data_IF_410406099889
#
_entry.id   IF_410406099889
#
_cell.length_a   1.000
_cell.length_b   1.000
_cell.length_c   1.000
_cell.angle_alpha   90.00
_cell.angle_beta   90.00
_cell.angle_gamma   90.00
#
_symmetry.space_group_name_H-M   'P 1'
#
loop_
_entity.id
_entity.type
_entity.pdbx_description
1 polymer ?
#
# COMPACT_ATOMS: atom_id res chain seq x y z
N UNK A 1 11.70 7.14 -11.46
CA UNK A 1 10.89 7.20 -13.09
C UNK A 1 10.43 8.72 -12.41
N UNK A 2 10.50 9.07 -13.51
CA UNK A 2 10.89 10.87 -13.43
C UNK A 2 9.77 11.48 -13.64
N UNK A 3 8.78 12.61 -13.56
CA UNK A 3 7.86 13.23 -13.96
C UNK A 3 8.51 14.72 -14.09
N UNK A 4 8.21 15.38 -15.56
CA UNK A 4 8.67 16.83 -15.95
C UNK A 4 7.43 17.65 -16.40
N UNK A 5 7.74 18.87 -15.35
CA UNK A 5 7.00 20.23 -16.05
C UNK A 5 7.51 21.17 -16.00
N UNK A 6 7.44 21.94 -17.22
CA UNK A 6 8.42 23.07 -17.65
C UNK A 6 9.80 22.87 -17.82
N UNK A 7 10.61 21.82 -18.26
CA UNK A 7 11.75 20.95 -18.28
C UNK A 7 12.72 20.99 -16.99
N UNK A 8 12.38 21.17 -15.90
CA UNK A 8 11.99 21.16 -14.51
C UNK A 8 11.68 19.23 -14.15
N UNK A 9 12.79 18.39 -13.20
CA UNK A 9 12.03 17.81 -12.74
C UNK A 9 10.83 17.89 -11.81
N UNK A 10 9.68 17.34 -12.03
CA UNK A 10 8.27 17.94 -11.03
C UNK A 10 8.34 16.68 -9.59
N UNK A 11 8.86 15.91 -10.18
CA UNK A 11 9.12 14.50 -9.21
C UNK A 11 9.90 13.36 -9.80
N UNK A 12 10.58 13.05 -8.85
CA UNK A 12 11.21 11.48 -8.94
C UNK A 12 10.67 10.81 -7.80
N UNK A 13 10.58 9.18 -8.56
CA UNK A 13 10.18 8.06 -7.55
C UNK A 13 11.75 7.22 -7.57
N UNK A 14 11.90 6.15 -6.37
CA UNK A 14 12.67 4.65 -6.61
C UNK A 14 12.13 3.48 -5.83
N UNK A 15 12.09 2.60 -6.36
CA UNK A 15 11.35 1.59 -5.72
C UNK A 15 12.76 0.83 -5.19
N UNK A 16 12.38 -0.23 -4.67
CA UNK A 16 13.55 -1.47 -3.82
C UNK A 16 12.49 -2.43 -3.84
N UNK A 17 13.33 -3.60 -4.26
CA UNK A 17 12.74 -5.21 -4.68
C UNK A 17 13.71 -6.02 -3.73
N UNK A 18 12.90 -6.80 -3.67
CA UNK A 18 13.47 -8.41 -2.80
C UNK A 18 13.93 -9.05 -3.99
N UNK A 19 14.87 -10.45 -3.91
CA UNK A 19 15.08 -11.50 -4.57
C UNK A 19 14.31 -12.20 -5.43
N UNK A 20 12.67 -12.14 -5.04
CA UNK A 20 11.35 -12.15 -5.45
C UNK A 20 11.15 -11.54 -6.43
N UNK A 21 11.41 -10.34 -6.68
CA UNK A 21 11.12 -9.28 -7.48
C UNK A 21 9.83 -8.57 -6.82
N UNK A 22 9.52 -8.58 -5.73
CA UNK A 22 8.42 -7.93 -4.58
C UNK A 22 8.72 -6.71 -4.31
N UNK A 23 8.33 -5.62 -4.77
CA UNK A 23 8.09 -4.42 -4.61
C UNK A 23 8.41 -4.32 -2.61
N UNK A 24 9.57 -3.86 -2.37
CA UNK A 24 9.55 -3.89 -0.43
C UNK A 24 9.79 -2.46 -0.02
N UNK A 25 9.80 -1.47 -1.05
CA UNK A 25 9.91 0.20 -0.62
C UNK A 25 9.99 1.03 -2.13
N UNK A 26 8.93 2.08 -1.93
CA UNK A 26 8.71 3.01 -2.72
C UNK A 26 9.21 4.39 -1.83
N UNK A 27 10.05 5.30 -2.65
CA UNK A 27 10.34 6.45 -2.08
C UNK A 27 10.26 7.70 -3.43
N UNK A 28 9.37 8.65 -2.75
CA UNK A 28 9.41 10.02 -4.34
C UNK A 28 9.64 11.03 -3.45
N UNK A 29 9.76 12.24 -4.31
CA UNK A 29 10.50 13.42 -4.06
C UNK A 29 9.49 14.11 -4.58
N UNK A 30 8.73 15.30 -4.42
CA UNK A 30 8.04 16.37 -4.76
C UNK A 30 7.87 17.69 -4.56
N UNK A 31 8.49 18.20 -5.36
CA UNK A 31 8.87 20.39 -5.28
C UNK A 31 9.84 19.72 -3.92
N UNK A 32 10.88 19.33 -4.14
CA UNK A 32 11.26 18.71 -2.52
C UNK A 32 11.07 18.05 -1.15
N UNK A 33 10.08 18.04 -1.52
CA UNK A 33 9.03 17.10 -0.18
C UNK A 33 9.45 15.69 -0.84
N UNK A 34 10.01 14.62 0.03
CA UNK A 34 10.53 13.27 0.70
C UNK A 34 9.22 12.66 1.22
N UNK A 35 8.57 11.56 0.52
CA UNK A 35 7.86 10.38 1.42
C UNK A 35 8.31 9.23 0.72
N UNK A 36 8.00 7.90 1.66
CA UNK A 36 8.53 6.52 1.33
C UNK A 36 7.22 5.71 2.25
N UNK A 37 7.16 4.59 1.55
CA UNK A 37 6.15 3.58 1.87
C UNK A 37 7.03 2.36 1.78
N UNK A 38 6.72 1.50 3.11
CA UNK A 38 7.51 0.11 2.71
C UNK A 38 6.24 -0.56 2.67
N UNK A 39 6.62 -2.12 1.99
CA UNK A 39 5.46 -2.96 2.03
C UNK A 39 6.56 -4.21 2.34
N UNK A 40 5.59 -4.97 3.62
CA UNK A 40 5.65 -6.59 4.24
C UNK A 40 5.03 -6.92 3.64
N UNK A 41 5.89 -8.74 3.29
CA UNK A 41 4.91 -9.72 2.19
C UNK A 41 5.08 -10.57 3.36
N UNK A 42 3.31 -11.54 2.95
CA UNK A 42 3.18 -13.22 3.63
C UNK A 42 3.25 -13.72 2.56
N UNK A 43 4.59 -14.63 2.43
CA UNK A 43 4.00 -15.58 0.64
C UNK A 43 4.01 -14.44 -0.31
N UNK A 44 3.08 -14.41 -1.29
CA UNK A 44 2.63 -13.56 -2.58
C UNK A 44 1.83 -12.62 -2.04
N UNK A 45 1.34 -12.33 -0.41
CA UNK A 45 0.13 -11.39 -0.44
C UNK A 45 0.82 -10.66 0.66
N UNK A 46 0.45 -9.35 0.10
CA UNK A 46 0.93 -8.26 0.85
C UNK A 46 -0.06 -7.98 2.14
N UNK A 47 0.83 -8.11 3.35
CA UNK A 47 0.53 -8.43 4.98
C UNK A 47 0.73 -6.58 5.01
N UNK A 48 1.43 -6.42 5.05
CA UNK A 48 1.15 -4.42 5.38
C UNK A 48 1.60 -3.71 4.33
N UNK A 49 1.48 -2.38 4.25
CA UNK A 49 1.89 -0.97 3.75
C UNK A 49 2.10 0.02 5.29
N UNK A 50 3.17 0.40 5.46
CA UNK A 50 4.03 1.40 6.40
C UNK A 50 4.22 2.85 5.51
N UNK A 51 3.98 4.00 6.22
CA UNK A 51 4.66 5.02 6.02
C UNK A 51 4.77 5.54 7.14
N UNK A 52 5.23 7.03 7.67
CA UNK A 52 5.64 8.01 9.02
C UNK A 52 4.54 7.43 9.71
N UNK A 53 2.80 8.26 8.85
CA UNK A 53 2.01 8.56 10.44
C UNK A 53 1.08 7.61 9.73
N UNK A 54 1.50 6.75 8.66
CA UNK A 54 0.32 5.38 8.38
C UNK A 54 0.78 4.09 8.59
N UNK A 55 -0.09 3.14 8.81
CA UNK A 55 -0.01 1.63 8.25
C UNK A 55 -1.75 0.93 7.46
N UNK A 56 -1.14 0.41 6.75
CA UNK A 56 -2.64 -0.43 6.05
C UNK A 56 -2.35 -2.01 6.28
N UNK A 57 -2.94 -2.89 7.46
CA UNK A 57 -2.72 -4.09 7.53
C UNK A 57 -4.06 -5.09 6.23
N UNK A 58 -3.44 -6.00 5.08
CA UNK A 58 -4.49 -6.40 4.70
C UNK A 58 -4.58 -8.32 5.19
N UNK A 59 -6.12 -8.58 5.56
CA UNK A 59 -6.28 -9.35 5.79
C UNK A 59 -6.78 -10.19 4.54
N UNK A 60 -6.71 -11.51 4.50
CA UNK A 60 -6.94 -12.28 3.44
C UNK A 60 -8.17 -13.71 3.94
N UNK A 61 -8.93 -14.52 3.21
CA UNK A 61 -9.61 -15.35 3.20
C UNK A 61 -8.79 -16.62 3.60
N UNK A 62 -9.40 -17.52 4.21
CA UNK A 62 -8.23 -18.77 4.61
C UNK A 62 -7.87 -18.62 3.16
N UNK A 63 -6.39 -19.60 2.88
CA UNK A 63 -5.95 -20.69 1.92
C UNK A 63 -6.18 -19.68 0.22
N UNK A 64 -6.37 -18.26 0.41
CA UNK A 64 -6.82 -17.55 -0.83
C UNK A 64 -5.91 -16.03 -1.19
N UNK A 65 -6.02 -15.73 -2.38
CA UNK A 65 -5.77 -14.36 -2.32
C UNK A 65 -6.86 -13.81 -2.45
N UNK A 66 -7.54 -13.63 -2.12
CA UNK A 66 -9.12 -12.56 -2.01
C UNK A 66 -8.83 -12.30 -1.05
N UNK A 67 -8.57 -10.55 -1.33
CA UNK A 67 -8.82 -9.82 0.22
C UNK A 67 -10.04 -10.10 1.21
N UNK A 68 -9.96 -10.20 2.62
CA UNK A 68 -11.05 -9.79 3.05
C UNK A 68 -11.16 -8.60 3.62
N UNK A 69 -10.35 -7.69 4.57
CA UNK A 69 -10.62 -6.81 5.28
C UNK A 69 -8.82 -5.66 5.11
N UNK A 70 -9.16 -4.78 4.94
CA UNK A 70 -8.01 -3.74 5.30
C UNK A 70 -8.15 -3.16 6.74
N UNK A 71 -7.35 -3.16 7.28
CA UNK A 71 -6.99 -2.25 9.24
C UNK A 71 -6.15 -0.89 8.66
N UNK A 72 -6.58 0.57 8.51
CA UNK A 72 -5.80 1.43 8.56
C UNK A 72 -5.80 2.22 10.25
N UNK A 73 -4.23 2.36 10.27
CA UNK A 73 -3.69 2.81 11.53
C UNK A 73 -3.23 3.86 11.37
N UNK A 74 -3.75 5.21 11.47
CA UNK A 74 -3.25 6.74 11.51
C UNK A 74 -2.34 7.33 12.99
N UNK A 75 -1.33 7.61 12.97
CA UNK A 75 -0.95 8.35 14.04
C UNK A 75 -1.64 9.94 14.55
N UNK A 76 -2.27 9.66 15.95
CA UNK A 76 -3.38 10.33 16.60
C UNK A 76 -4.52 10.18 16.45
N UNK A 77 -5.07 9.26 15.80
CA UNK A 77 -6.02 8.27 15.67
C UNK A 77 -6.35 7.51 17.42
N UNK A 78 -7.53 7.56 17.59
CA UNK A 78 -7.45 6.69 18.95
C UNK A 78 -8.10 5.14 18.29
N UNK A 79 -8.32 5.20 17.08
CA UNK A 79 -9.30 4.18 16.59
C UNK A 79 -8.89 3.80 15.27
N UNK A 80 -8.74 2.37 14.92
CA UNK A 80 -8.16 2.07 13.26
C UNK A 80 -10.00 2.11 13.13
N UNK A 81 -8.99 2.14 11.49
CA UNK A 81 -10.70 2.23 10.45
C UNK A 81 -10.42 0.49 9.75
N UNK A 82 -11.47 0.03 9.86
CA UNK A 82 -11.60 -1.01 8.97
C UNK A 82 -12.52 -0.86 7.95
N UNK A 83 -12.22 -1.42 6.93
CA UNK A 83 -12.67 -1.64 5.14
C UNK A 83 -12.92 -3.20 5.36
N UNK A 84 -14.05 -3.42 4.37
CA UNK A 84 -14.42 -4.96 4.09
C UNK A 84 -14.10 -4.61 2.17
N UNK A 85 -13.74 -5.66 2.20
CA UNK A 85 -13.57 -5.76 0.32
C UNK A 85 -15.08 -6.78 -0.13
N UNK A 86 -15.58 -6.14 -1.13
CA UNK A 86 -16.33 -7.24 -1.74
C UNK A 86 -15.95 -7.27 -3.20
N UNK A 87 -15.43 -8.87 -3.17
CA UNK A 87 -14.81 -9.61 -4.42
C UNK A 87 -15.71 -10.23 -5.79
N UNK A 88 -15.43 -10.34 -7.10
CA UNK A 88 -15.50 -11.42 -7.59
C UNK A 88 -15.67 -12.89 -7.44
N UNK A 89 -15.93 -13.97 -8.19
CA UNK A 89 -15.58 -15.13 -8.14
C UNK A 89 -13.77 -15.33 -8.08
N UNK A 90 -13.07 -14.84 -8.69
CA UNK A 90 -11.69 -14.83 -8.50
C UNK A 90 -11.14 -13.85 -8.22
N UNK A 91 -11.39 -13.29 -6.94
CA UNK A 91 -11.11 -12.51 -5.55
C UNK A 91 -10.09 -10.71 -6.45
N UNK A 92 -11.70 -10.68 -6.93
CA UNK A 92 -11.09 -9.29 -7.57
C UNK A 92 -11.61 -8.17 -6.96
N UNK A 93 -11.32 -7.33 -6.09
CA UNK A 93 -12.17 -5.89 -5.25
C UNK A 93 -12.70 -5.52 -6.04
N UNK A 94 -14.08 -5.22 -5.72
CA UNK A 94 -15.21 -4.39 -6.80
C UNK A 94 -15.54 -3.28 -6.06
N UNK A 95 -15.73 -3.49 -4.72
CA UNK A 95 -16.20 -2.24 -3.62
C UNK A 95 -15.68 -2.87 -2.34
N UNK A 96 -15.79 -1.78 -1.49
CA UNK A 96 -15.35 -1.94 -0.30
C UNK A 96 -16.35 -0.90 0.60
N UNK A 97 -16.49 -1.49 1.63
CA UNK A 97 -17.56 -0.75 2.72
C UNK A 97 -16.96 -0.52 4.37
N UNK A 98 -16.43 0.57 5.05
CA UNK A 98 -16.47 0.66 6.53
C UNK A 98 -17.33 -0.02 7.31
N UNK A 99 -16.98 -0.06 8.49
CA UNK A 99 -17.47 -0.32 10.15
C UNK A 99 -18.49 0.07 10.61
#
# INVERSE_FOLDING_TARGET
>A
TETMANSQVESTSSYQYDSLGRRIGKQWEIKGQKDHRLFLWQGLRLLREESPEQSSLYLYEPGSYAPLARVDEKEGEAENKVYYFHTDQIGTPLEMTDA
#
